data_IF_534613712576
#
_entry.id   IF_534613712576
#
_cell.length_a   1.000
_cell.length_b   1.000
_cell.length_c   1.000
_cell.angle_alpha   90.00
_cell.angle_beta   90.00
_cell.angle_gamma   90.00
#
_symmetry.space_group_name_H-M   'P 1'
#
loop_
_entity.id
_entity.type
_entity.pdbx_description
1 polymer ?
#
# COMPACT_ATOMS: atom_id res chain seq x y z
N UNK A 1 24.68 4.68 -30.18
CA UNK A 1 23.78 5.90 -29.83
C UNK A 1 22.60 6.09 -30.22
N UNK A 2 21.98 5.14 -30.63
CA UNK A 2 19.88 5.26 -30.73
C UNK A 2 19.20 5.01 -29.47
N UNK A 3 19.99 3.90 -28.76
CA UNK A 3 19.09 3.86 -28.08
C UNK A 3 18.95 4.43 -26.64
N UNK A 4 20.46 4.89 -26.23
CA UNK A 4 20.61 6.17 -25.40
C UNK A 4 19.62 7.48 -25.74
N UNK A 5 19.47 7.71 -26.64
CA UNK A 5 18.61 9.05 -26.63
C UNK A 5 16.95 8.28 -26.60
N UNK A 6 16.77 7.40 -27.34
CA UNK A 6 15.35 7.27 -27.11
C UNK A 6 15.14 6.80 -25.31
N UNK A 7 16.14 6.17 -24.58
CA UNK A 7 15.43 5.87 -23.02
C UNK A 7 15.63 7.71 -22.38
N UNK A 8 16.35 8.81 -22.41
CA UNK A 8 16.45 9.94 -22.31
C UNK A 8 15.06 10.33 -22.72
N UNK A 9 14.76 10.37 -24.10
CA UNK A 9 13.42 11.10 -24.12
C UNK A 9 11.98 10.36 -23.12
N UNK A 10 12.24 9.25 -22.86
CA UNK A 10 11.45 8.58 -21.88
C UNK A 10 11.50 8.86 -20.90
N UNK A 11 12.38 8.73 -20.15
CA UNK A 11 12.56 9.49 -18.73
C UNK A 11 12.31 10.92 -18.66
N UNK A 12 12.73 11.76 -19.24
CA UNK A 12 12.25 13.31 -19.26
C UNK A 12 10.77 13.01 -18.79
N UNK A 13 9.76 13.15 -19.01
CA UNK A 13 8.41 13.26 -18.85
C UNK A 13 8.69 12.79 -16.99
N UNK A 14 9.11 12.03 -16.87
CA UNK A 14 9.06 11.03 -15.16
C UNK A 14 9.60 11.86 -14.64
N UNK A 15 10.72 12.44 -14.66
CA UNK A 15 11.89 13.09 -14.03
C UNK A 15 11.06 14.32 -14.24
N UNK A 16 10.28 14.81 -14.80
CA UNK A 16 9.48 16.15 -15.12
C UNK A 16 8.55 16.46 -13.80
N UNK A 17 7.55 15.25 -14.27
CA UNK A 17 6.30 14.79 -13.40
C UNK A 17 6.90 14.61 -11.81
N UNK A 18 8.15 14.38 -11.28
CA UNK A 18 8.83 14.11 -10.31
C UNK A 18 9.12 15.54 -9.66
N UNK A 19 9.69 15.98 -10.19
CA UNK A 19 10.14 17.61 -9.59
C UNK A 19 9.42 18.35 -9.85
N UNK A 20 8.08 18.13 -10.49
CA UNK A 20 7.10 18.60 -10.41
C UNK A 20 6.12 18.69 -8.58
N UNK A 21 6.05 17.41 -8.65
CA UNK A 21 5.71 16.66 -7.45
C UNK A 21 6.19 17.63 -6.19
N UNK A 22 8.13 16.98 -6.08
CA UNK A 22 8.43 17.48 -5.02
C UNK A 22 8.29 18.81 -4.75
N UNK A 23 8.47 19.58 -5.51
CA UNK A 23 8.14 21.34 -5.99
C UNK A 23 6.50 21.25 -5.39
N UNK A 24 5.69 20.61 -5.58
CA UNK A 24 4.36 20.77 -4.75
C UNK A 24 4.47 20.48 -3.29
N UNK A 25 5.14 19.39 -3.08
CA UNK A 25 5.33 19.06 -1.41
C UNK A 25 5.70 20.34 -0.87
N UNK A 26 6.56 21.10 -1.40
CA UNK A 26 7.35 22.04 -0.46
C UNK A 26 6.40 22.82 0.28
N UNK A 27 4.94 23.00 -0.39
CA UNK A 27 4.02 23.88 -0.10
C UNK A 27 3.02 22.96 1.18
N UNK A 28 3.25 22.16 1.16
CA UNK A 28 1.94 21.46 2.26
C UNK A 28 2.50 21.28 3.25
N UNK A 29 2.00 21.50 4.14
CA UNK A 29 2.20 21.02 5.79
C UNK A 29 1.85 19.26 5.98
N UNK A 30 3.02 18.64 6.58
CA UNK A 30 2.96 17.37 6.80
C UNK A 30 3.14 16.54 5.60
N UNK A 31 2.91 17.16 4.12
CA UNK A 31 3.94 16.47 2.96
C UNK A 31 5.28 17.09 2.78
N UNK A 32 5.78 18.05 3.29
CA UNK A 32 6.56 18.71 3.01
C UNK A 32 7.68 18.26 3.75
N UNK A 33 7.75 17.21 4.47
CA UNK A 33 8.29 15.97 5.21
C UNK A 33 8.78 14.94 4.48
N UNK A 34 10.03 14.41 4.60
CA UNK A 34 10.05 12.73 4.35
C UNK A 34 9.49 12.03 5.35
N UNK A 35 7.93 11.46 5.17
CA UNK A 35 7.39 10.80 5.89
C UNK A 35 6.64 9.79 5.25
N UNK A 36 5.38 8.90 5.81
CA UNK A 36 4.55 8.02 5.67
C UNK A 36 3.62 9.07 4.31
N UNK A 37 3.37 10.05 4.76
CA UNK A 37 2.00 10.67 3.99
C UNK A 37 2.46 11.42 2.77
N UNK A 38 4.34 11.84 2.82
CA UNK A 38 4.75 12.33 1.39
C UNK A 38 5.40 10.97 1.13
N UNK A 39 5.72 9.77 1.47
CA UNK A 39 5.85 8.71 1.01
C UNK A 39 4.88 8.13 -0.06
N UNK A 40 3.25 8.02 0.66
CA UNK A 40 2.06 7.48 -0.05
C UNK A 40 2.18 8.58 -1.40
N UNK A 41 1.91 10.01 -1.66
CA UNK A 41 2.05 10.27 -2.49
C UNK A 41 3.04 10.35 -3.48
N UNK A 42 4.26 10.65 -3.01
CA UNK A 42 5.37 10.02 -4.31
C UNK A 42 4.66 8.29 -4.52
N UNK A 43 4.60 7.37 -4.33
CA UNK A 43 4.24 6.69 -4.51
C UNK A 43 2.92 6.15 -5.84
N UNK A 44 2.02 6.95 -5.22
CA UNK A 44 0.89 7.31 -6.20
C UNK A 44 0.92 7.78 -7.49
N UNK A 45 2.10 8.58 -7.58
CA UNK A 45 2.59 9.16 -9.02
C UNK A 45 3.25 8.41 -9.29
N UNK A 46 4.50 8.00 -8.67
CA UNK A 46 5.38 7.05 -9.39
C UNK A 46 4.60 6.02 -9.99
N UNK A 47 3.71 5.03 -9.63
CA UNK A 47 3.61 4.24 -10.08
C UNK A 47 2.42 4.76 -11.26
N UNK A 48 2.30 5.38 -11.62
CA UNK A 48 1.37 6.26 -13.06
C UNK A 48 2.74 6.40 -13.92
N UNK A 49 3.34 7.65 -13.39
CA UNK A 49 4.49 8.21 -14.41
C UNK A 49 5.36 7.31 -14.84
N UNK A 50 6.58 6.03 -13.82
CA UNK A 50 6.71 4.82 -14.13
C UNK A 50 6.04 4.00 -15.11
N UNK A 51 4.96 3.48 -14.60
CA UNK A 51 3.89 2.49 -15.16
C UNK A 51 3.95 2.84 -16.80
N UNK A 52 3.27 4.23 -16.87
CA UNK A 52 2.97 4.60 -18.41
C UNK A 52 3.80 4.62 -18.99
N UNK A 53 5.02 5.58 -18.33
CA UNK A 53 6.51 5.40 -19.70
C UNK A 53 6.78 4.41 -19.74
N UNK A 54 7.01 3.07 -18.84
CA UNK A 54 7.32 1.38 -18.83
C UNK A 54 6.16 1.36 -20.20
N UNK A 55 4.95 1.35 -20.28
CA UNK A 55 4.16 0.64 -21.36
C UNK A 55 5.14 1.46 -22.57
N UNK A 56 5.37 2.52 -22.85
CA UNK A 56 5.63 3.21 -23.84
C UNK A 56 7.22 2.52 -24.44
N UNK A 57 7.93 2.72 -23.21
CA UNK A 57 9.27 1.33 -23.74
C UNK A 57 9.05 0.01 -24.16
N UNK A 58 8.17 -0.61 -23.42
CA UNK A 58 7.88 -1.97 -24.03
C UNK A 58 7.32 -2.16 -25.39
N UNK A 59 6.64 -1.33 -25.81
CA UNK A 59 5.86 -1.35 -27.18
C UNK A 59 7.05 -0.60 -28.00
N UNK A 60 7.82 0.04 -27.82
CA UNK A 60 8.97 0.58 -29.17
C UNK A 60 10.08 -0.53 -28.97
N UNK A 61 10.42 -1.21 -28.55
CA UNK A 61 11.76 -1.22 -28.19
C UNK A 61 11.73 -2.76 -27.68
N UNK A 62 12.27 -3.91 -28.06
CA UNK A 62 12.69 -4.97 -27.11
C UNK A 62 13.64 -4.64 -25.85
N UNK A 63 13.51 -4.43 -25.35
CA UNK A 63 14.14 -3.84 -23.68
C UNK A 63 14.15 -5.11 -22.77
N UNK A 64 15.22 -5.16 -21.90
CA UNK A 64 15.35 -6.32 -20.91
C UNK A 64 14.42 -5.41 -19.56
N UNK A 65 13.71 -5.91 -18.75
CA UNK A 65 12.98 -5.36 -17.87
C UNK A 65 13.36 -4.94 -16.44
N UNK A 66 14.93 -5.66 -16.16
CA UNK A 66 15.89 -4.97 -15.42
C UNK A 66 16.33 -3.72 -16.09
N UNK A 67 16.33 -3.39 -17.10
CA UNK A 67 16.99 -1.93 -17.52
C UNK A 67 15.77 -0.77 -17.29
N UNK A 68 14.76 -1.44 -17.72
CA UNK A 68 13.41 0.01 -17.34
C UNK A 68 13.36 -0.23 -16.00
N UNK A 69 13.08 -1.17 -15.25
CA UNK A 69 12.89 -1.52 -13.59
C UNK A 69 14.27 -0.12 -13.12
N UNK A 70 15.50 -0.89 -13.50
CA UNK A 70 16.65 -0.20 -13.24
C UNK A 70 16.88 2.03 -13.06
N UNK A 71 16.45 1.64 -14.94
CA UNK A 71 15.88 3.48 -14.79
C UNK A 71 14.99 4.12 -13.97
N UNK A 72 13.93 3.66 -14.12
CA UNK A 72 12.62 4.01 -12.78
C UNK A 72 13.51 4.14 -11.77
N UNK A 73 13.32 3.44 -11.29
CA UNK A 73 13.92 2.96 -9.33
C UNK A 73 14.92 4.22 -9.81
N UNK A 74 15.91 4.44 -10.27
CA UNK A 74 16.99 5.63 -10.53
C UNK A 74 15.90 7.11 -10.50
N UNK A 75 14.94 7.19 -11.36
CA UNK A 75 14.36 8.33 -11.29
C UNK A 75 13.63 9.10 -10.18
N UNK A 76 13.16 7.55 -8.90
CA UNK A 76 13.04 8.04 -7.54
C UNK A 76 13.88 8.94 -6.98
N UNK A 77 15.33 9.09 -7.29
CA UNK A 77 16.42 10.01 -6.45
C UNK A 77 16.04 10.98 -7.00
N UNK A 78 15.18 11.86 -7.38
CA UNK A 78 14.51 12.76 -7.59
C UNK A 78 13.88 13.13 -6.67
N UNK A 79 12.45 12.63 -6.38
CA UNK A 79 11.61 13.38 -5.48
C UNK A 79 12.51 12.85 -3.63
N UNK A 80 13.16 11.55 -4.07
CA UNK A 80 14.03 11.69 -2.90
C UNK A 80 14.85 12.98 -2.90
N UNK A 81 15.72 13.22 -3.13
CA UNK A 81 16.72 14.51 -3.01
C UNK A 81 15.77 15.69 -2.50
N UNK A 82 14.84 16.29 -3.55
CA UNK A 82 14.06 17.03 -2.81
C UNK A 82 13.34 17.04 -1.63
N UNK A 83 12.74 16.03 -1.19
CA UNK A 83 12.27 15.91 0.55
C UNK A 83 13.19 15.66 1.30
N UNK A 84 14.85 15.28 0.77
CA UNK A 84 15.76 15.22 1.93
C UNK A 84 16.39 17.00 1.60
N UNK A 85 16.10 17.77 0.73
CA UNK A 85 16.76 18.76 0.89
C UNK A 85 16.05 20.14 1.84
N UNK A 86 14.45 19.36 1.91
CA UNK A 86 13.83 20.36 3.09
C UNK A 86 14.32 20.34 4.24
N UNK A 87 15.18 19.34 4.98
CA UNK A 87 15.87 19.41 6.13
C UNK A 87 16.31 20.47 6.89
N UNK A 88 16.72 21.26 6.22
CA UNK A 88 17.33 22.74 6.88
C UNK A 88 16.38 23.70 7.42
N UNK A 89 15.06 23.67 6.66
CA UNK A 89 14.06 24.54 7.19
C UNK A 89 13.09 23.51 7.78
N UNK A 90 12.71 22.39 7.13
CA UNK A 90 11.67 21.94 8.27
C UNK A 90 12.10 20.36 8.60
N UNK A 91 12.48 20.57 9.97
CA UNK A 91 13.45 19.84 10.69
C UNK A 91 12.77 18.75 11.00
N UNK A 92 13.32 17.35 10.08
CA UNK A 92 12.89 15.95 10.00
C UNK A 92 13.57 15.01 11.50
N UNK A 93 12.64 15.03 12.64
CA UNK A 93 13.07 14.49 13.40
C UNK A 93 12.98 12.49 13.15
N UNK A 94 12.37 12.17 12.28
CA UNK A 94 11.81 10.54 11.70
C UNK A 94 12.55 10.56 10.74
N UNK A 95 13.41 11.12 9.83
CA UNK A 95 13.89 10.66 8.88
C UNK A 95 14.53 9.49 7.81
N UNK A 96 14.53 9.50 9.06
CA UNK A 96 15.52 7.09 9.18
C UNK A 96 13.76 6.50 9.39
N UNK A 97 13.31 6.58 9.62
CA UNK A 97 11.47 5.99 9.25
C UNK A 97 11.22 6.49 8.39
N UNK A 98 11.09 7.85 7.86
CA UNK A 98 10.65 8.44 6.22
C UNK A 98 11.68 7.23 5.10
N UNK A 99 12.89 7.76 5.64
CA UNK A 99 13.56 6.43 4.46
C UNK A 99 13.30 5.45 4.47
N UNK A 100 12.84 4.57 5.38
CA UNK A 100 12.05 2.99 5.47
C UNK A 100 10.78 3.17 4.33
N UNK A 101 9.95 4.32 4.95
CA UNK A 101 8.76 4.03 4.44
C UNK A 101 8.97 4.89 2.91
N UNK A 102 9.55 5.50 2.59
CA UNK A 102 10.39 5.71 0.99
C UNK A 102 10.52 4.39 0.41
N UNK A 103 11.12 3.43 0.83
CA UNK A 103 11.99 2.45 0.36
C UNK A 103 10.47 1.36 0.15
N UNK A 104 9.59 1.25 1.17
CA UNK A 104 8.77 0.19 1.28
C UNK A 104 7.22 0.81 0.25
N UNK A 105 7.37 2.26 -0.12
CA UNK A 105 6.21 2.57 -0.70
C UNK A 105 6.54 2.89 -2.50
N UNK A 106 7.38 4.03 -2.50
CA UNK A 106 7.52 4.58 -3.99
C UNK A 106 8.21 2.95 -4.58
N UNK A 107 9.21 2.29 -4.28
CA UNK A 107 10.20 1.65 -4.58
C UNK A 107 9.24 0.48 -4.93
N UNK A 108 8.39 -0.04 -4.42
CA UNK A 108 7.77 -1.37 -4.62
C UNK A 108 6.55 -0.88 -5.19
N UNK A 109 6.03 -0.07 -5.44
CA UNK A 109 5.15 0.20 -6.06
C UNK A 109 5.39 0.88 -7.41
N UNK A 110 6.58 1.10 -8.23
CA UNK A 110 7.27 1.46 -9.27
C UNK A 110 7.57 -0.05 -9.99
N UNK A 111 8.19 -1.10 -8.46
CA UNK A 111 8.18 -2.74 -9.06
C UNK A 111 7.37 -2.91 -9.32
N UNK A 112 5.98 -2.85 -9.43
CA UNK A 112 4.79 -3.26 -9.62
C UNK A 112 4.42 -2.90 -10.72
N UNK A 113 4.25 -1.58 -11.39
CA UNK A 113 3.98 -0.83 -11.72
C UNK A 113 4.81 -1.13 -13.45
N UNK A 114 6.13 -1.26 -13.45
CA UNK A 114 6.94 -1.95 -14.17
C UNK A 114 6.57 -3.30 -14.38
N UNK A 115 6.32 -4.15 -13.63
CA UNK A 115 5.57 -5.45 -13.97
C UNK A 115 4.07 -5.68 -14.75
N UNK A 116 3.30 -4.75 -13.75
CA UNK A 116 2.26 -4.15 -14.72
C UNK A 116 1.97 -4.01 -16.17
N UNK A 117 2.92 -3.21 -16.43
CA UNK A 117 3.23 -2.81 -18.20
C UNK A 117 3.57 -3.83 -18.89
N UNK A 118 4.99 -4.27 -18.42
CA UNK A 118 5.36 -5.13 -19.23
C UNK A 118 4.29 -6.61 -19.18
N UNK A 119 3.68 -6.92 -18.22
CA UNK A 119 2.42 -7.89 -18.44
C UNK A 119 1.77 -7.49 -19.68
N UNK A 120 0.89 -6.24 -19.07
CA UNK A 120 -0.01 -5.47 -19.93
C UNK A 120 0.31 -5.29 -21.57
N UNK A 121 1.89 -5.20 -22.13
CA UNK A 121 2.03 -5.03 -23.36
C UNK A 121 2.67 -6.97 -23.91
N UNK A 122 2.61 -7.57 -23.19
CA UNK A 122 2.93 -8.63 -23.68
C UNK A 122 1.24 -9.90 -23.77
N UNK A 123 0.21 -8.91 -23.24
CA UNK A 123 -1.06 -9.56 -23.37
C UNK A 123 -1.85 -8.55 -25.03
N UNK A 124 -2.91 -9.81 -25.28
CA UNK A 124 -3.48 -9.10 -26.57
C UNK A 124 -4.91 -7.59 -26.54
N UNK A 125 -4.21 -7.18 -25.67
CA UNK A 125 -4.44 -5.98 -25.26
C UNK A 125 -4.53 -4.61 -26.17
N UNK A 126 -5.69 -4.36 -26.86
CA UNK A 126 -5.41 -2.95 -27.47
C UNK A 126 -4.98 -1.65 -27.74
N UNK A 127 -5.10 -1.36 -26.25
CA UNK A 127 -4.54 0.03 -25.49
C UNK A 127 -4.11 -0.49 -24.11
N UNK A 128 -2.87 -0.99 -23.98
CA UNK A 128 -2.45 -1.50 -22.85
C UNK A 128 -2.31 0.04 -22.30
N UNK A 129 -1.80 1.13 -22.10
CA UNK A 129 -1.79 2.09 -21.29
C UNK A 129 -2.95 2.39 -20.96
N UNK A 130 -4.15 2.66 -21.24
CA UNK A 130 -5.42 2.79 -21.35
C UNK A 130 -5.68 1.99 -19.73
N UNK A 131 -5.43 0.40 -20.14
CA UNK A 131 -5.74 -0.62 -19.38
C UNK A 131 -4.58 -0.50 -17.92
N UNK A 132 -3.62 0.44 -18.55
CA UNK A 132 -2.60 0.10 -17.17
C UNK A 132 -3.50 1.29 -16.11
N UNK A 133 -3.99 2.16 -16.46
CA UNK A 133 -4.39 3.29 -16.18
C UNK A 133 -6.09 2.80 -14.80
N UNK A 134 -6.80 2.07 -15.85
CA UNK A 134 -7.79 1.92 -15.21
C UNK A 134 -7.41 0.47 -14.05
N UNK A 135 -6.55 -0.46 -14.48
CA UNK A 135 -6.39 -1.21 -13.24
C UNK A 135 -5.64 -0.59 -11.95
N UNK A 136 -4.60 0.54 -12.37
CA UNK A 136 -4.20 1.15 -11.01
C UNK A 136 -5.11 1.93 -10.13
N UNK A 137 -5.67 2.75 -11.25
CA UNK A 137 -6.83 3.32 -10.22
C UNK A 137 -8.22 2.25 -9.34
N UNK A 138 -8.35 1.47 -10.26
CA UNK A 138 -9.00 0.28 -9.53
C UNK A 138 -8.56 0.21 -8.25
N UNK A 139 -7.01 -0.68 -8.26
CA UNK A 139 -6.56 -0.89 -7.22
C UNK A 139 -6.51 0.09 -6.66
N UNK A 140 -6.29 1.15 -6.61
CA UNK A 140 -6.17 2.50 -5.76
C UNK A 140 -7.35 2.79 -4.98
N UNK A 141 -8.14 2.57 -5.55
CA UNK A 141 -10.01 2.64 -4.96
C UNK A 141 -10.32 1.41 -4.57
N UNK A 142 -10.40 0.39 -5.13
CA UNK A 142 -11.26 -0.61 -4.72
C UNK A 142 -10.72 -1.37 -3.43
N UNK A 143 -9.38 -1.20 -2.95
CA UNK A 143 -8.61 -2.11 -2.14
C UNK A 143 -9.06 -0.95 -0.91
N UNK A 144 -8.82 0.11 -0.36
CA UNK A 144 -9.28 1.19 0.57
C UNK A 144 -11.04 1.12 0.71
N UNK A 145 -11.75 0.80 -0.33
CA UNK A 145 -13.24 0.59 -0.33
C UNK A 145 -13.57 -0.53 0.74
N UNK A 146 -12.81 -1.73 0.22
CA UNK A 146 -12.81 -2.96 0.58
C UNK A 146 -12.29 -3.01 2.22
N UNK A 147 -11.12 -2.84 2.24
CA UNK A 147 -10.57 -2.75 3.64
C UNK A 147 -12.10 -1.71 4.70
N UNK A 148 -11.81 -0.36 4.33
CA UNK A 148 -12.93 0.24 5.72
C UNK A 148 -14.64 -0.04 5.35
N UNK A 149 -14.49 -0.97 4.65
CA UNK A 149 -16.51 -0.63 4.09
C UNK A 149 -16.80 -2.11 4.76
N UNK A 150 -15.72 -3.22 4.75
CA UNK A 150 -15.63 -4.14 5.55
C UNK A 150 -15.11 -4.98 6.64
N UNK A 151 -14.03 -4.22 7.22
CA UNK A 151 -13.26 -4.32 7.86
C UNK A 151 -13.21 -2.78 9.40
N UNK A 152 -13.30 -3.54 10.21
CA UNK A 152 -13.57 -2.10 11.98
C UNK A 152 -11.99 -1.98 11.85
N UNK A 153 -11.09 -1.58 10.38
CA UNK A 153 -9.94 -0.99 10.21
C UNK A 153 -9.99 0.43 10.41
N UNK A 154 -8.89 1.00 10.59
CA UNK A 154 -8.53 2.52 10.62
C UNK A 154 -7.27 2.37 9.78
N UNK A 155 -6.54 1.80 9.33
CA UNK A 155 -5.55 1.73 8.61
C UNK A 155 -5.67 1.02 7.34
N UNK A 156 -5.15 1.37 5.84
CA UNK A 156 -5.38 0.42 5.17
C UNK A 156 -3.99 0.43 4.21
N UNK A 157 -3.62 -0.79 3.77
CA UNK A 157 -2.75 -1.15 3.13
C UNK A 157 -3.06 -1.34 1.43
N UNK A 158 -2.46 -0.97 0.46
CA UNK A 158 -2.44 -0.61 -1.04
C UNK A 158 -1.51 -0.97 -2.07
N UNK A 159 -1.56 -1.19 -2.96
CA UNK A 159 -0.50 -1.65 -3.83
C UNK A 159 0.08 -0.27 -4.93
N UNK A 160 -0.46 0.54 -5.02
CA UNK A 160 -0.54 1.64 -5.69
C UNK A 160 0.45 2.70 -4.86
N UNK A 161 -0.39 3.24 -3.75
CA UNK A 161 0.33 3.98 -2.74
C UNK A 161 0.84 3.84 -1.72
N UNK A 162 1.37 2.41 -1.63
CA UNK A 162 1.69 2.02 0.18
C UNK A 162 0.59 2.02 0.94
N UNK A 163 0.31 2.77 1.76
CA UNK A 163 -1.24 2.56 2.70
C UNK A 163 -1.26 4.23 3.39
N UNK A 164 -2.67 4.08 4.03
CA UNK A 164 -2.85 5.27 5.11
C UNK A 164 -2.67 4.01 6.32
N UNK A 165 -1.73 4.54 7.50
CA UNK A 165 -1.23 3.57 8.32
C UNK A 165 -2.28 3.85 10.10
N UNK A 166 -2.90 4.81 9.55
CA UNK A 166 -3.33 5.06 10.49
C UNK A 166 -4.07 6.30 10.96
N UNK A 167 -5.06 6.90 11.72
CA UNK A 167 -5.83 8.37 11.66
C UNK A 167 -4.42 9.14 12.27
N UNK A 168 -4.60 10.26 12.18
CA UNK A 168 -3.79 11.53 12.60
C UNK A 168 -3.19 11.60 13.84
N UNK A 169 -4.53 11.26 14.46
CA UNK A 169 -4.07 11.63 16.16
C UNK A 169 -3.60 10.17 17.17
N UNK A 170 -3.51 8.99 16.21
CA UNK A 170 -2.30 8.31 16.52
C UNK A 170 -1.10 8.76 16.60
N UNK A 171 -0.46 8.94 18.30
CA UNK A 171 1.08 9.54 18.81
C UNK A 171 2.01 8.84 18.41
N UNK A 172 1.55 7.14 18.05
CA UNK A 172 2.83 6.29 17.47
C UNK A 172 2.08 5.74 16.22
N UNK A 173 2.74 6.40 14.39
CA UNK A 173 2.80 5.48 13.64
C UNK A 173 3.60 4.13 13.53
N UNK A 174 2.84 3.49 14.01
CA UNK A 174 3.38 1.90 14.45
C UNK A 174 4.01 0.83 13.08
N UNK A 175 5.14 0.93 12.73
CA UNK A 175 5.20 0.45 11.61
C UNK A 175 5.12 -1.69 12.29
N UNK A 176 3.82 -1.49 11.88
CA UNK A 176 3.07 -2.82 11.88
C UNK A 176 3.43 -3.83 11.19
N UNK A 177 4.12 -5.08 11.60
CA UNK A 177 4.80 -6.21 10.57
C UNK A 177 3.51 -6.08 9.67
N UNK A 178 2.63 -6.17 9.72
CA UNK A 178 1.96 -6.58 8.06
C UNK A 178 1.86 -5.55 7.46
N UNK A 179 2.16 -4.48 7.20
CA UNK A 179 2.99 -3.59 6.00
C UNK A 179 4.31 -4.56 5.19
N UNK A 180 5.22 -5.27 6.56
CA UNK A 180 6.10 -5.85 5.47
C UNK A 180 5.60 -6.70 4.93
N UNK A 181 5.00 -7.84 5.06
CA UNK A 181 3.64 -8.61 4.43
C UNK A 181 3.23 -8.39 3.44
N UNK A 182 2.37 -6.89 3.33
CA UNK A 182 1.50 -6.92 2.62
C UNK A 182 2.64 -5.88 1.56
N UNK A 183 3.65 -5.42 1.68
CA UNK A 183 4.86 -5.07 0.51
C UNK A 183 5.81 -6.45 0.05
N UNK A 184 5.60 -7.46 0.53
CA UNK A 184 6.20 -8.93 0.05
C UNK A 184 5.40 -9.44 -0.82
N UNK A 185 3.83 -9.58 -0.66
CA UNK A 185 2.67 -9.84 -1.79
C UNK A 185 2.74 -8.82 -2.62
N UNK A 186 3.09 -7.58 -2.31
CA UNK A 186 2.92 -6.68 -3.62
C UNK A 186 4.09 -7.36 -4.73
N UNK A 187 5.36 -7.69 -4.09
CA UNK A 187 6.56 -7.84 -5.04
C UNK A 187 6.19 -9.29 -5.29
N UNK A 188 5.77 -10.28 -4.49
CA UNK A 188 4.66 -11.11 -5.18
C UNK A 188 3.84 -10.97 -6.26
N UNK A 189 3.14 -10.23 -6.51
CA UNK A 189 2.38 -9.53 -7.52
C UNK A 189 2.87 -9.18 -8.56
N UNK A 190 3.92 -8.31 -8.10
CA UNK A 190 4.72 -7.82 -9.41
C UNK A 190 5.91 -9.45 -10.01
N UNK A 191 6.37 -10.14 -9.33
CA UNK A 191 6.90 -11.18 -9.73
C UNK A 191 6.05 -12.37 -10.61
N UNK A 192 4.72 -12.15 -10.33
CA UNK A 192 3.74 -12.77 -11.01
C UNK A 192 3.48 -12.26 -12.19
N UNK A 193 3.08 -11.48 -12.15
CA UNK A 193 2.79 -10.47 -13.26
C UNK A 193 4.03 -10.37 -14.18
N UNK A 194 5.46 -10.16 -14.06
CA UNK A 194 6.53 -10.32 -14.27
C UNK A 194 6.69 -12.09 -15.39
N UNK A 195 6.63 -12.94 -14.60
CA UNK A 195 6.32 -14.05 -15.43
C UNK A 195 5.81 -14.82 -16.29
N UNK A 196 4.28 -14.20 -16.07
CA UNK A 196 3.24 -14.22 -17.06
C UNK A 196 3.58 -13.51 -18.25
N UNK A 197 3.99 -12.08 -17.91
CA UNK A 197 4.05 -11.59 -19.13
C UNK A 197 5.70 -12.01 -20.17
N UNK A 198 6.18 -12.59 -19.56
CA UNK A 198 6.94 -13.44 -20.21
C UNK A 198 6.58 -14.54 -20.73
N UNK A 199 6.21 -15.55 -19.93
CA UNK A 199 5.11 -16.50 -20.68
C UNK A 199 4.40 -16.15 -21.86
N UNK A 200 3.70 -15.38 -21.80
CA UNK A 200 2.71 -14.58 -22.90
C UNK A 200 3.70 -14.76 -24.22
N UNK A 201 4.95 -13.53 -23.79
CA UNK A 201 5.71 -13.36 -24.81
C UNK A 201 6.60 -14.55 -25.76
N UNK A 202 6.33 -15.96 -24.72
CA UNK A 202 7.43 -16.95 -25.54
C UNK A 202 5.96 -17.91 -26.05
N UNK A 203 4.61 -18.29 -25.71
CA UNK A 203 3.62 -18.61 -26.56
C UNK A 203 3.71 -17.79 -27.88
N UNK A 204 3.86 -16.58 -27.64
CA UNK A 204 4.09 -15.81 -29.34
C UNK A 204 4.92 -16.16 -30.38
N UNK A 205 5.98 -16.69 -29.63
CA UNK A 205 7.01 -17.02 -30.29
C UNK A 205 6.96 -18.29 -30.40
N UNK A 206 5.90 -19.25 -30.48
CA UNK A 206 5.54 -20.62 -30.95
C UNK A 206 6.71 -21.27 -29.59
N UNK A 207 7.35 -21.03 -28.49
CA UNK A 207 8.01 -21.19 -27.62
C UNK A 207 7.60 -22.25 -26.37
N UNK A 208 8.39 -23.06 -25.46
CA UNK A 208 7.47 -24.09 -24.63
C UNK A 208 7.60 -23.25 -23.05
N UNK A 209 6.80 -22.07 -22.96
CA UNK A 209 6.61 -21.51 -21.62
C UNK A 209 6.52 -23.06 -20.22
N UNK A 210 6.64 -23.63 -20.28
CA UNK A 210 6.29 -24.67 -19.20
C UNK A 210 7.06 -24.29 -17.77
N UNK A 211 8.33 -23.77 -17.84
CA UNK A 211 8.51 -23.34 -16.14
C UNK A 211 7.97 -22.35 -15.99
N UNK A 212 8.12 -20.90 -16.78
CA UNK A 212 7.03 -19.92 -16.14
C UNK A 212 5.90 -20.37 -16.15
N UNK A 213 5.20 -21.31 -16.74
CA UNK A 213 3.61 -22.11 -15.61
C UNK A 213 3.56 -22.36 -14.99
N UNK A 214 5.21 -23.50 -14.03
CA UNK A 214 5.00 -23.65 -13.33
C UNK A 214 5.24 -22.44 -11.89
N UNK A 215 6.47 -21.62 -12.32
CA UNK A 215 6.81 -20.69 -11.61
C UNK A 215 5.39 -20.25 -11.16
N UNK A 216 4.45 -19.45 -12.40
CA UNK A 216 3.79 -18.52 -12.15
C UNK A 216 2.20 -19.38 -11.56
N UNK A 217 2.27 -20.83 -11.32
CA UNK A 217 1.39 -21.48 -10.76
C UNK A 217 1.59 -21.02 -9.18
N UNK A 218 3.09 -21.57 -8.91
CA UNK A 218 3.64 -21.78 -7.41
C UNK A 218 3.44 -19.66 -6.64
N UNK A 219 3.79 -19.24 -7.91
CA UNK A 219 3.31 -17.93 -6.87
C UNK A 219 1.83 -17.52 -6.81
N UNK A 220 1.00 -18.01 -7.49
CA UNK A 220 -0.30 -17.67 -7.75
C UNK A 220 -0.62 -18.20 -6.60
N UNK A 221 -0.99 -19.44 -6.35
CA UNK A 221 -0.58 -20.33 -5.10
C UNK A 221 -0.54 -19.43 -3.42
N UNK A 222 0.98 -19.17 -3.48
CA UNK A 222 1.65 -18.30 -2.53
C UNK A 222 0.89 -16.70 -2.28
N UNK A 223 0.59 -16.40 -2.97
CA UNK A 223 -0.15 -14.98 -3.12
C UNK A 223 -1.90 -15.33 -2.76
N UNK A 224 -2.50 -16.46 -3.28
CA UNK A 224 -3.46 -17.10 -2.55
C UNK A 224 -3.54 -17.63 -1.24
N UNK A 225 -2.39 -18.56 -1.02
CA UNK A 225 -2.18 -18.60 1.04
C UNK A 225 -1.68 -17.20 1.56
N UNK A 226 -1.45 -16.39 1.21
CA UNK A 226 -1.23 -14.45 1.91
C UNK A 226 -2.61 -14.85 2.16
N UNK A 227 -3.46 -14.22 1.01
CA UNK A 227 -4.52 -13.49 1.29
C UNK A 227 -5.76 -14.55 2.20
N UNK A 228 -5.81 -15.90 1.95
CA UNK A 228 -6.17 -16.43 3.15
C UNK A 228 -5.74 -16.32 4.69
N UNK A 229 -4.63 -16.15 4.97
CA UNK A 229 -4.06 -15.86 6.20
C UNK A 229 -4.32 -14.21 6.23
N UNK A 230 -4.80 -13.61 6.02
CA UNK A 230 -4.68 -11.67 5.70
C UNK A 230 -5.01 -11.63 7.07
N UNK A 231 -5.54 -11.93 8.15
CA UNK A 231 -5.85 -12.05 9.10
C UNK A 231 -4.70 -11.64 10.26
N UNK A 232 -4.11 -13.41 10.76
CA UNK A 232 -3.44 -13.69 11.00
C UNK A 232 -2.04 -12.91 11.07
N UNK A 233 -1.61 -12.44 9.50
CA UNK A 233 -0.43 -11.84 8.93
C UNK A 233 -0.64 -10.68 9.20
N UNK A 234 -1.62 -9.60 9.63
CA UNK A 234 -1.96 -8.38 9.99
C UNK A 234 -2.03 -7.56 8.69
N UNK A 235 -2.86 -7.99 7.57
CA UNK A 235 -3.21 -7.42 6.52
C UNK A 235 -4.12 -6.82 6.82
N UNK A 236 -5.00 -7.15 6.96
CA UNK A 236 -6.54 -6.60 7.67
C UNK A 236 -6.97 -7.32 8.98
N UNK A 237 -7.97 -7.01 9.53
CA UNK A 237 -8.69 -7.18 10.56
C UNK A 237 -10.16 -7.33 10.99
N UNK A 238 -10.46 -8.19 9.88
CA UNK A 238 -11.85 -9.22 9.84
C UNK A 238 -12.39 -9.52 11.31
N UNK A 239 -13.35 -8.96 11.35
CA UNK A 239 -14.49 -9.08 12.77
C UNK A 239 -14.14 -10.58 13.25
N UNK A 240 -14.37 -11.94 12.87
CA UNK A 240 -14.00 -12.98 12.33
C UNK A 240 -12.55 -13.32 13.41
N UNK A 241 -11.86 -12.49 13.38
CA UNK A 241 -10.37 -12.69 13.47
C UNK A 241 -10.58 -12.38 15.25
N UNK A 242 -10.78 -10.87 15.00
CA UNK A 242 -11.13 -9.53 16.30
C UNK A 242 -11.53 -10.72 17.42
N UNK A 243 -13.29 -11.22 16.92
CA UNK A 243 -14.00 -11.89 18.10
C UNK A 243 -13.06 -13.16 18.36
N UNK A 244 -11.73 -14.06 17.54
CA UNK A 244 -11.24 -14.85 18.10
C UNK A 244 -9.70 -14.69 18.96
N UNK A 245 -9.55 -13.37 18.60
CA UNK A 245 -8.24 -13.04 19.71
C UNK A 245 -8.69 -12.20 20.68
N UNK A 246 -9.85 -11.03 20.77
CA UNK A 246 -10.28 -11.17 22.10
C UNK A 246 -11.04 -11.96 22.42
N UNK A 247 -11.06 -13.34 23.02
CA UNK A 247 -11.93 -14.01 23.56
C UNK A 247 -12.86 -14.32 24.91
N UNK A 248 -12.79 -12.82 25.47
CA UNK A 248 -13.23 -12.43 25.95
C UNK A 248 -14.57 -11.29 25.73
N UNK A 249 -15.68 -11.79 26.82
CA UNK A 249 -16.75 -11.03 26.57
C UNK A 249 -17.43 -10.76 28.11
N UNK A 250 -17.51 -9.55 28.10
CA UNK A 250 -18.41 -9.12 29.43
C UNK A 250 -19.24 -8.26 28.71
N UNK A 251 -20.66 -8.31 29.55
CA UNK A 251 -21.69 -7.12 29.00
C UNK A 251 -22.15 -6.61 30.53
N UNK A 252 -22.55 -5.07 30.31
CA UNK A 252 -22.94 -4.21 31.25
C UNK A 252 -24.39 -4.01 30.57
N UNK A 253 -24.85 -3.11 31.80
CA UNK A 253 -26.48 -2.33 30.90
C UNK A 253 -26.46 -1.69 29.64
N UNK A 254 -24.88 -0.97 29.70
CA UNK A 254 -24.74 -0.03 28.25
C UNK A 254 -24.12 -0.56 27.35
N UNK A 255 -22.76 -1.40 27.47
CA UNK A 255 -21.68 -1.66 26.63
C UNK A 255 -22.26 -3.28 26.39
N UNK A 256 -21.52 -4.13 25.27
CA UNK A 256 -20.30 -5.25 25.57
C UNK A 256 -19.29 -4.79 24.78
N UNK A 257 -18.45 -5.66 25.67
CA UNK A 257 -17.12 -5.31 26.08
C UNK A 257 -16.52 -6.43 25.27
N UNK A 258 -14.99 -6.54 24.58
CA UNK A 258 -14.88 -7.47 23.84
C UNK A 258 -13.15 -7.10 24.62
N UNK A 259 -12.67 -8.23 25.20
CA UNK A 259 -10.88 -7.67 25.61
C UNK A 259 -10.23 -9.12 25.25
N UNK A 260 -8.74 -9.57 25.65
CA UNK A 260 -8.17 -10.31 25.64
C UNK A 260 -8.03 -10.89 27.27
N UNK A 261 -8.56 -11.76 27.58
CA UNK A 261 -8.71 -12.19 28.93
C UNK A 261 -7.06 -12.78 29.53
N UNK A 262 -6.39 -12.53 28.43
CA UNK A 262 -4.57 -12.91 28.87
C UNK A 262 -4.03 -11.20 29.00
N UNK A 263 -4.65 -10.82 28.87
CA UNK A 263 -3.79 -9.55 28.57
C UNK A 263 -4.75 -8.02 29.62
N UNK A 264 -5.05 -8.58 29.98
CA UNK A 264 -5.96 -7.42 31.55
C UNK A 264 -6.35 -8.61 32.40
N UNK A 265 -6.40 -7.77 33.86
CA UNK A 265 -6.28 -8.45 35.17
C UNK A 265 -7.75 -8.12 35.34
N UNK A 266 -8.50 -9.36 36.40
CA UNK A 266 -9.87 -9.19 36.16
C UNK A 266 -10.32 -7.59 37.41
N UNK A 267 -8.80 -7.17 38.21
CA UNK A 267 -9.30 -5.73 38.84
C UNK A 267 -9.45 -4.84 37.82
N UNK A 268 -8.55 -4.62 36.57
CA UNK A 268 -8.75 -3.66 35.88
C UNK A 268 -9.67 -3.65 34.60
N UNK A 269 -10.21 -4.81 34.28
CA UNK A 269 -11.37 -5.17 33.77
C UNK A 269 -12.40 -4.60 34.26
N UNK A 270 -12.95 -4.90 35.82
CA UNK A 270 -13.73 -4.06 36.72
C UNK A 270 -13.62 -2.36 36.74
N UNK A 271 -12.62 -2.03 36.90
CA UNK A 271 -12.11 -0.75 36.72
C UNK A 271 -12.70 -0.07 34.91
N UNK A 272 -12.51 -0.85 33.99
CA UNK A 272 -12.48 -0.53 32.71
C UNK A 272 -14.23 -0.47 32.73
N UNK A 273 -14.83 -1.79 33.14
CA UNK A 273 -16.14 -1.37 33.39
C UNK A 273 -17.07 -0.04 33.84
N UNK A 274 -16.46 -0.15 35.47
CA UNK A 274 -16.54 1.52 36.66
C UNK A 274 -16.28 2.29 35.53
N UNK A 275 -15.74 2.63 34.84
CA UNK A 275 -15.41 3.31 33.73
C UNK A 275 -15.82 3.85 32.68
N UNK A 276 -16.80 2.70 32.09
CA UNK A 276 -17.28 2.83 30.97
C UNK A 276 -18.88 3.53 31.55
N UNK A 277 -18.99 2.63 32.08
CA UNK A 277 -20.51 2.73 32.71
C UNK A 277 -21.03 4.39 33.25
N UNK A 278 -19.49 5.08 34.19
CA UNK A 278 -19.54 6.21 34.28
C UNK A 278 -19.52 7.12 33.59
N UNK A 279 -19.00 6.84 32.45
CA UNK A 279 -18.72 7.89 31.29
C UNK A 279 -20.29 8.02 30.49
N UNK A 280 -20.58 6.99 30.73
CA UNK A 280 -21.31 7.07 29.66
C UNK A 280 -23.05 7.42 30.53
N UNK A 281 -23.18 7.65 31.53
CA UNK A 281 -24.23 8.20 32.73
C UNK A 281 -24.07 9.71 32.53
N UNK A 282 -22.15 10.43 32.71
CA UNK A 282 -21.79 11.58 32.58
C UNK A 282 -22.60 12.02 31.22
N UNK A 283 -22.11 11.24 30.22
CA UNK A 283 -22.62 11.84 29.06
C UNK A 283 -24.05 11.81 28.76
N UNK A 284 -24.68 10.80 28.91
CA UNK A 284 -26.20 10.54 28.85
C UNK A 284 -26.96 11.58 29.45
N UNK A 285 -27.06 12.02 30.87
CA UNK A 285 -27.19 13.38 31.46
C UNK A 285 -26.67 14.63 30.43
N UNK A 286 -25.77 14.95 30.48
CA UNK A 286 -24.92 16.13 30.20
C UNK A 286 -25.67 16.42 28.92
N UNK A 287 -26.33 15.68 27.92
CA UNK A 287 -26.52 15.65 26.30
C UNK A 287 -28.12 15.55 26.30
N UNK A 288 -28.84 14.82 27.29
CA UNK A 288 -30.09 14.32 27.45
C UNK A 288 -30.36 13.41 26.05
N UNK A 289 -29.56 12.35 26.58
CA UNK A 289 -29.73 11.15 25.28
C UNK A 289 -29.30 9.88 25.84
N UNK A 290 -30.32 8.77 25.71
CA UNK A 290 -29.88 7.75 25.54
C UNK A 290 -29.64 6.91 24.81
N UNK A 291 -28.95 5.88 24.68
CA UNK A 291 -28.89 4.81 23.89
C UNK A 291 -29.48 3.80 23.91
N UNK A 292 -30.41 3.10 22.74
CA UNK A 292 -31.34 2.34 23.28
C UNK A 292 -30.67 0.78 22.97
N UNK A 293 -29.70 0.80 22.14
CA UNK A 293 -28.82 -0.48 22.27
C UNK A 293 -27.57 -0.37 23.15
N UNK A 294 -27.32 -1.73 23.52
CA UNK A 294 -25.79 -1.98 23.65
C UNK A 294 -24.76 -1.42 22.37
N UNK A 295 -23.62 -0.76 23.45
CA UNK A 295 -22.53 0.11 22.30
C UNK A 295 -21.47 -1.24 22.47
N UNK A 296 -21.46 -1.72 21.51
CA UNK A 296 -20.28 -2.45 20.98
C UNK A 296 -18.62 -1.91 21.29
N UNK A 297 -17.47 -2.26 22.46
CA UNK A 297 -16.31 -1.89 22.90
C UNK A 297 -15.50 -2.49 22.96
#
# INVERSE_FOLDING_TARGET
MRVWDDVRSRLKPVLAAYAVLGASLWFVPVLNVLHVESAAVVALVAFFAAGLSSVGWFRAVPVPVGRVLAAQEAALGVPLAMLTVTLPWVPNCGYGIGLLFFALFPVVSVVLAVALAYALTAAPVRRPGRAFVLIGLAVAVLGPLYDLGLHPQFYVYNHVFGGVLGPIYDEELAIRPGLFVFRAMTLGWAGWLGVAGRWLRLRRQGAQGRREAVCGGLLALGLGTAYLFSGPLGINTPEAYLQRSLGGHLRTPHFDLYFDPESIAESDLLRLVDAHEYRYAWLAERLGVTVPERIAS
#
